data_IF_488901337589
#
_entry.id   IF_488901337589
#
_cell.length_a   1.000
_cell.length_b   1.000
_cell.length_c   1.000
_cell.angle_alpha   90.00
_cell.angle_beta   90.00
_cell.angle_gamma   90.00
#
_symmetry.space_group_name_H-M   'P 1'
#
loop_
_entity.id
_entity.type
_entity.pdbx_description
1 polymer ?
#
# COMPACT_ATOMS: atom_id res chain seq x y z
N UNK A 1 0.72 -3.56 13.17
CA UNK A 1 0.70 -1.71 12.58
C UNK A 1 -0.82 -1.50 11.57
N UNK A 2 -1.77 -1.24 11.53
CA UNK A 2 -2.80 -1.26 10.95
C UNK A 2 -2.51 0.43 10.24
N UNK A 3 -2.64 0.56 9.04
CA UNK A 3 -2.69 1.89 8.42
C UNK A 3 -4.39 2.45 7.60
N UNK A 4 -4.34 3.49 7.96
CA UNK A 4 -5.75 3.54 7.71
C UNK A 4 -5.64 4.84 6.37
N UNK A 5 -6.08 5.03 5.11
CA UNK A 5 -6.32 6.60 4.61
C UNK A 5 -8.05 7.06 4.66
N UNK A 6 -8.21 8.08 4.87
CA UNK A 6 -9.00 9.41 5.55
C UNK A 6 -9.71 9.37 4.28
N UNK A 7 -10.86 9.49 3.57
CA UNK A 7 -11.51 10.73 2.98
C UNK A 7 -12.62 10.76 3.02
N UNK A 8 -12.86 12.32 3.23
CA UNK A 8 -14.21 12.83 3.77
C UNK A 8 -14.73 12.09 5.09
N UNK A 9 -15.70 11.15 4.43
CA UNK A 9 -16.28 10.00 5.70
C UNK A 9 -16.28 9.19 5.58
N UNK A 10 -15.21 8.64 4.51
CA UNK A 10 -14.49 7.01 4.31
C UNK A 10 -13.74 6.83 4.96
N UNK A 11 -12.87 5.74 6.05
CA UNK A 11 -11.84 5.46 6.12
C UNK A 11 -11.79 4.47 5.60
N UNK A 12 -10.42 3.80 5.34
CA UNK A 12 -10.17 2.57 4.49
C UNK A 12 -8.88 2.14 5.22
N UNK A 13 -8.95 1.24 6.09
CA UNK A 13 -7.88 0.62 7.10
C UNK A 13 -7.53 -0.70 6.48
N UNK A 14 -6.37 -1.13 6.18
CA UNK A 14 -5.44 -2.10 5.81
C UNK A 14 -5.46 -3.58 6.98
N UNK A 15 -6.77 -3.95 7.28
CA UNK A 15 -6.55 -4.94 8.41
C UNK A 15 -6.03 -6.28 8.22
N UNK A 16 -5.89 -7.03 9.23
CA UNK A 16 -5.73 -8.83 9.62
C UNK A 16 -6.52 -8.95 10.71
N UNK A 17 -7.65 -9.34 10.19
CA UNK A 17 -8.84 -9.64 10.68
C UNK A 17 -9.19 -10.42 12.37
N UNK A 18 -7.78 -11.65 12.43
CA UNK A 18 -7.50 -12.33 13.34
C UNK A 18 -6.23 -12.01 14.53
N UNK A 19 -6.17 -10.68 14.55
CA UNK A 19 -4.50 -9.89 14.97
C UNK A 19 -3.28 -11.04 15.61
N UNK A 20 -3.40 -12.01 15.02
CA UNK A 20 -2.41 -12.91 14.67
C UNK A 20 -1.48 -13.16 13.59
N UNK A 21 -1.28 -12.25 13.37
CA UNK A 21 -0.75 -12.16 11.86
C UNK A 21 0.93 -13.07 12.30
N UNK A 22 1.42 -12.54 13.55
CA UNK A 22 2.73 -13.34 13.73
C UNK A 22 2.79 -14.38 13.80
N UNK A 23 1.43 -15.25 13.88
CA UNK A 23 1.55 -16.84 14.17
C UNK A 23 1.68 -17.66 12.96
N UNK A 24 1.03 -17.56 11.75
CA UNK A 24 0.95 -17.81 10.78
C UNK A 24 1.19 -16.48 9.47
N UNK A 25 2.52 -16.48 9.64
CA UNK A 25 3.28 -15.41 8.31
C UNK A 25 3.11 -15.51 7.08
N UNK A 26 2.61 -17.22 6.59
CA UNK A 26 2.47 -17.34 5.39
C UNK A 26 0.93 -17.21 4.91
N UNK A 27 -0.37 -17.00 5.70
CA UNK A 27 -1.53 -16.83 5.50
C UNK A 27 -2.10 -15.85 4.81
N UNK A 28 -2.66 -15.44 3.45
CA UNK A 28 -3.47 -14.72 2.92
C UNK A 28 -4.62 -14.30 3.46
N UNK A 29 -4.89 -13.62 4.97
CA UNK A 29 -5.68 -13.58 5.67
C UNK A 29 -5.82 -11.60 5.67
N UNK A 30 -5.21 -11.25 5.33
CA UNK A 30 -5.07 -9.45 4.92
C UNK A 30 -6.77 -8.98 4.62
N UNK A 31 -7.25 -7.90 5.07
CA UNK A 31 -7.99 -7.37 3.96
C UNK A 31 -8.50 -5.64 4.16
N UNK A 32 -9.11 -5.09 2.96
CA UNK A 32 -9.24 -3.79 3.13
C UNK A 32 -10.28 -3.74 3.86
N UNK A 33 -10.91 -2.72 4.45
CA UNK A 33 -12.15 -2.48 4.80
C UNK A 33 -12.68 -0.95 4.30
N UNK A 34 -13.93 -0.72 4.48
CA UNK A 34 -14.68 0.15 3.77
C UNK A 34 -15.42 0.67 5.00
N UNK A 35 -15.03 2.09 6.09
CA UNK A 35 -15.81 2.12 7.05
C UNK A 35 -16.98 3.64 6.51
N UNK A 36 -17.97 3.75 6.75
CA UNK A 36 -18.46 4.67 6.73
C UNK A 36 -18.65 5.57 8.18
N UNK A 37 -18.17 6.66 7.84
CA UNK A 37 -18.32 7.67 9.58
C UNK A 37 -19.13 8.40 9.70
N UNK A 38 -19.74 8.28 8.62
CA UNK A 38 -21.48 9.54 8.41
C UNK A 38 -21.98 9.74 9.92
N UNK A 39 -22.16 9.18 11.12
CA UNK A 39 -22.66 8.88 11.97
C UNK A 39 -22.17 8.71 13.03
N UNK A 40 -20.58 8.68 13.00
CA UNK A 40 -19.49 8.70 14.01
C UNK A 40 -19.85 10.01 15.12
N UNK A 41 -20.06 9.68 16.20
CA UNK A 41 -20.29 10.49 17.68
C UNK A 41 -18.91 10.52 18.01
N UNK A 42 -18.22 11.70 18.23
CA UNK A 42 -17.18 11.51 19.26
C UNK A 42 -17.01 11.30 20.89
N UNK A 43 -18.55 11.36 21.23
CA UNK A 43 -18.61 10.76 22.67
C UNK A 43 -18.99 9.66 22.55
N UNK A 44 -19.44 8.51 21.42
CA UNK A 44 -19.97 7.32 21.49
C UNK A 44 -18.10 6.48 21.13
N UNK A 45 -18.03 5.10 21.60
CA UNK A 45 -17.69 3.97 21.38
C UNK A 45 -17.79 3.50 19.95
N UNK A 46 -17.02 3.60 19.15
CA UNK A 46 -17.14 3.14 17.59
C UNK A 46 -16.97 1.31 17.36
N UNK A 47 -17.77 0.82 17.98
CA UNK A 47 -18.11 -0.62 17.52
C UNK A 47 -18.61 -1.02 16.10
N UNK A 48 -17.31 -1.10 15.35
CA UNK A 48 -18.18 -1.79 14.34
C UNK A 48 -17.75 -3.12 14.45
N UNK A 49 -18.30 -4.38 13.63
CA UNK A 49 -17.91 -5.25 13.26
C UNK A 49 -17.34 -5.35 12.02
N UNK A 50 -15.97 -5.69 11.76
CA UNK A 50 -14.98 -5.51 10.53
C UNK A 50 -15.67 -6.66 9.16
N UNK A 51 -16.19 -7.51 9.79
CA UNK A 51 -16.41 -8.55 9.02
C UNK A 51 -17.45 -7.50 7.97
N UNK A 52 -18.51 -7.07 8.59
CA UNK A 52 -19.24 -6.63 7.24
C UNK A 52 -19.34 -5.21 7.00
N UNK A 53 -17.15 -4.73 6.89
CA UNK A 53 -17.12 -3.60 6.17
C UNK A 53 -15.72 -3.92 5.23
N UNK A 54 -15.63 -5.08 4.66
CA UNK A 54 -14.18 -5.97 3.67
C UNK A 54 -14.79 -5.92 2.44
N UNK A 55 -14.08 -5.15 1.88
CA UNK A 55 -13.95 -4.37 0.27
C UNK A 55 -12.99 -5.19 -0.48
N UNK A 56 -12.02 -5.84 -0.10
CA UNK A 56 -11.13 -6.28 -0.50
C UNK A 56 -10.39 -7.47 0.53
N UNK A 57 -10.13 -9.03 0.33
CA UNK A 57 -9.23 -9.76 1.18
C UNK A 57 -8.90 -10.65 0.24
N UNK A 58 -7.92 -11.71 1.33
CA UNK A 58 -7.37 -12.89 0.65
C UNK A 58 -5.72 -12.34 0.59
N UNK A 59 -5.57 -11.08 1.21
CA UNK A 59 -4.23 -10.05 0.93
C UNK A 59 -3.27 -10.62 1.79
N UNK A 60 -2.21 -10.26 1.37
CA UNK A 60 -0.71 -10.83 1.81
C UNK A 60 -0.05 -9.60 2.45
N UNK A 61 -0.47 -9.75 4.04
CA UNK A 61 0.00 -8.39 4.36
C UNK A 61 0.04 -6.95 3.87
N UNK A 62 -1.33 -6.81 3.73
CA UNK A 62 -1.85 -5.41 3.37
C UNK A 62 -0.98 -4.19 4.00
N UNK A 63 -0.68 -3.20 3.09
CA UNK A 63 -0.20 -2.25 3.47
C UNK A 63 -0.80 -0.93 3.08
N UNK A 64 -0.63 -0.24 3.09
CA UNK A 64 -0.92 1.34 2.41
C UNK A 64 -2.25 1.12 1.36
N UNK A 65 -3.10 1.82 1.79
CA UNK A 65 -4.23 2.17 0.99
C UNK A 65 -4.76 3.62 0.96
N UNK A 66 -4.49 4.45 -0.56
CA UNK A 66 -4.84 5.13 -0.98
C UNK A 66 -6.01 5.36 -1.78
N UNK A 67 -6.85 6.33 -2.65
CA UNK A 67 -7.81 6.68 -3.53
C UNK A 67 -7.14 7.58 -4.36
N UNK A 68 -6.83 7.19 -5.30
CA UNK A 68 -6.33 8.31 -6.37
C UNK A 68 -7.50 8.33 -7.69
N UNK A 69 -8.14 9.56 -8.25
CA UNK A 69 -9.18 9.79 -9.08
C UNK A 69 -10.14 8.76 -9.26
N UNK A 70 -10.53 8.36 -8.38
CA UNK A 70 -12.39 7.76 -7.48
C UNK A 70 -11.53 5.96 -7.55
N UNK A 71 -10.64 5.47 -7.85
CA UNK A 71 -9.71 4.46 -7.69
C UNK A 71 -8.88 3.71 -6.83
N UNK A 72 -9.26 2.53 -5.68
CA UNK A 72 -8.71 2.22 -5.03
C UNK A 72 -7.25 1.59 -5.52
N UNK A 73 -6.12 2.00 -4.60
CA UNK A 73 -5.14 1.20 -4.63
C UNK A 73 -4.13 1.11 -3.35
N UNK A 74 -3.46 0.00 -3.44
CA UNK A 74 -2.69 -0.75 -1.93
C UNK A 74 -1.93 -1.75 -2.63
N UNK A 75 -0.72 -1.63 -1.33
CA UNK A 75 -0.34 -2.27 -1.31
C UNK A 75 -0.40 -4.17 -1.01
N UNK A 76 -0.03 -5.14 -1.69
CA UNK A 76 -0.07 -6.17 -1.07
C UNK A 76 1.35 -6.88 -1.07
N UNK A 77 1.58 -6.47 0.49
CA UNK A 77 3.17 -6.33 0.75
C UNK A 77 3.79 -7.55 0.50
N UNK A 78 3.75 -8.41 1.22
CA UNK A 78 4.11 -10.01 0.68
C UNK A 78 4.01 -10.52 -0.60
N UNK A 79 2.84 -9.98 -1.35
CA UNK A 79 3.47 -10.24 -2.44
C UNK A 79 4.08 -9.54 -3.87
N UNK A 80 4.43 -8.75 -3.32
CA UNK A 80 5.24 -7.71 -3.58
C UNK A 80 4.83 -7.25 -5.13
N UNK A 81 3.53 -6.84 -5.01
CA UNK A 81 2.88 -6.36 -5.41
C UNK A 81 2.26 -4.82 -4.86
N UNK A 82 1.86 -3.78 -6.20
CA UNK A 82 0.59 -2.79 -6.16
C UNK A 82 -0.45 -3.45 -6.87
N UNK A 83 -1.48 -3.39 -6.01
CA UNK A 83 -3.01 -3.40 -6.72
C UNK A 83 -3.77 -2.10 -7.14
N UNK A 84 -4.00 -2.01 -8.29
CA UNK A 84 -4.93 -0.87 -8.75
C UNK A 84 -6.23 -0.94 -9.55
N UNK A 85 -7.55 -1.10 -8.77
CA UNK A 85 -8.86 -0.75 -9.07
C UNK A 85 -8.38 -0.96 -11.16
N UNK A 86 -8.91 -1.66 -11.53
CA UNK A 86 -9.22 -2.29 -13.02
C UNK A 86 -7.83 -2.36 -13.71
N UNK A 87 -6.53 -2.39 -12.86
CA UNK A 87 -5.42 -2.33 -13.96
C UNK A 87 -4.93 -3.66 -13.39
N UNK A 88 -3.76 -3.94 -14.47
CA UNK A 88 -2.74 -5.05 -13.80
C UNK A 88 -2.11 -5.02 -12.37
N UNK A 89 -1.74 -5.90 -12.10
CA UNK A 89 -0.95 -5.45 -10.55
C UNK A 89 0.77 -5.35 -11.20
N UNK A 90 1.26 -4.38 -10.18
CA UNK A 90 2.65 -4.26 -10.50
C UNK A 90 3.27 -4.97 -9.83
N UNK A 91 4.06 -5.81 -10.32
CA UNK A 91 4.85 -6.77 -9.92
C UNK A 91 6.23 -6.28 -9.37
N UNK A 92 6.99 -5.96 -7.95
CA UNK A 92 8.07 -5.71 -7.59
C UNK A 92 9.06 -6.92 -6.68
N UNK A 93 9.88 -6.50 -6.89
CA UNK A 93 10.93 -7.93 -6.37
C UNK A 93 11.13 -7.78 -4.96
N UNK A 94 10.48 -6.83 -4.28
CA UNK A 94 10.49 -6.59 -2.19
C UNK A 94 9.18 -6.22 -1.97
N UNK A 95 9.52 -6.18 0.22
CA UNK A 95 8.36 -5.77 0.25
C UNK A 95 7.63 -4.28 0.36
N UNK A 96 6.63 -4.18 -0.67
CA UNK A 96 5.76 -2.89 -1.00
C UNK A 96 5.27 -2.37 0.12
N UNK A 97 5.61 -0.70 0.77
CA UNK A 97 4.59 -0.20 1.77
C UNK A 97 4.86 1.13 0.84
N UNK A 98 3.86 1.75 1.90
CA UNK A 98 4.06 3.56 1.16
C UNK A 98 3.32 3.53 -0.33
N UNK A 99 2.52 4.61 -0.39
CA UNK A 99 1.68 4.35 -2.27
C UNK A 99 1.39 5.99 -2.20
N UNK A 100 2.11 6.33 -3.00
CA UNK A 100 1.39 8.11 -3.61
C UNK A 100 1.27 8.19 -5.23
N UNK A 101 0.36 8.89 -5.76
CA UNK A 101 -0.16 8.34 -7.33
C UNK A 101 0.05 10.48 -7.92
N UNK A 102 0.41 10.36 -9.03
CA UNK A 102 0.15 11.64 -9.54
C UNK A 102 -0.40 10.92 -10.83
N UNK A 103 -1.05 11.68 -11.73
CA UNK A 103 -2.03 11.13 -13.12
C UNK A 103 -0.87 10.52 -13.93
N UNK A 104 0.22 10.69 -14.10
CA UNK A 104 1.35 9.60 -14.96
C UNK A 104 2.35 8.99 -13.87
N UNK A 105 2.31 9.80 -12.35
CA UNK A 105 3.67 8.60 -12.23
C UNK A 105 3.35 8.19 -10.74
N UNK A 106 3.36 6.73 -10.26
CA UNK A 106 2.96 5.90 -9.23
C UNK A 106 4.92 5.76 -7.96
N UNK A 107 4.20 6.21 -7.18
CA UNK A 107 5.37 6.10 -5.96
C UNK A 107 4.41 4.73 -4.95
N UNK A 108 5.83 4.16 -5.49
CA UNK A 108 6.00 3.19 -4.66
C UNK A 108 7.13 2.45 -3.66
N UNK A 109 7.00 2.56 -2.15
CA UNK A 109 8.01 2.38 -1.66
C UNK A 109 8.76 0.81 -1.05
N UNK A 110 9.67 0.30 -1.20
CA UNK A 110 9.85 -0.64 -0.34
C UNK A 110 10.82 -0.72 0.41
N UNK A 111 9.83 -1.15 1.22
CA UNK A 111 11.08 -1.35 2.95
C UNK A 111 12.04 -2.86 2.78
N UNK A 112 12.96 -2.33 3.54
CA UNK A 112 13.86 -3.57 3.68
C UNK A 112 13.15 -5.07 4.66
N UNK A 113 13.75 -5.92 4.23
CA UNK A 113 12.40 -7.16 4.57
C UNK A 113 13.73 -7.42 5.93
N UNK A 114 13.40 -7.35 6.77
CA UNK A 114 13.82 -7.68 8.48
C UNK A 114 14.25 -9.32 8.52
N UNK A 115 12.99 -9.67 8.11
CA UNK A 115 13.00 -11.51 8.37
C UNK A 115 12.85 -12.30 7.02
N UNK A 116 14.32 -12.18 6.75
CA UNK A 116 14.77 -12.96 5.42
C UNK A 116 14.01 -14.23 5.67
N UNK A 117 14.22 -15.19 6.62
CA UNK A 117 13.73 -16.23 6.84
C UNK A 117 12.25 -16.61 6.69
N UNK A 118 10.98 -15.57 6.26
CA UNK A 118 9.51 -15.38 6.28
C UNK A 118 9.39 -15.07 4.59
N UNK A 119 10.43 -14.62 4.26
CA UNK A 119 10.70 -14.39 2.61
C UNK A 119 9.61 -15.56 1.76
N UNK A 120 8.30 -15.73 1.37
CA UNK A 120 7.79 -16.44 0.69
C UNK A 120 8.62 -16.94 -0.81
N UNK A 121 9.02 -18.68 -0.40
CA UNK A 121 10.44 -19.17 -1.23
C UNK A 121 9.62 -19.36 -2.80
N UNK A 122 7.73 -18.83 -3.11
CA UNK A 122 7.18 -19.08 -4.44
C UNK A 122 7.99 -18.04 -5.56
N UNK A 123 8.39 -17.07 -4.93
CA UNK A 123 9.57 -15.85 -5.46
C UNK A 123 11.28 -16.68 -6.12
N UNK A 124 10.95 -16.37 -7.05
CA UNK A 124 12.75 -16.84 -7.63
C UNK A 124 13.65 -15.98 -7.05
N UNK A 125 13.39 -14.54 -6.55
CA UNK A 125 14.40 -14.09 -5.84
C UNK A 125 13.10 -12.82 -4.76
N UNK A 126 13.89 -12.16 -3.97
CA UNK A 126 13.82 -11.13 -3.06
C UNK A 126 14.59 -9.86 -2.93
N UNK A 127 14.63 -8.37 -3.53
CA UNK A 127 15.90 -7.63 -3.30
C UNK A 127 15.01 -6.88 -2.27
N UNK A 128 15.77 -6.96 -0.71
CA UNK A 128 16.45 -6.30 0.60
C UNK A 128 16.66 -5.13 0.25
N UNK A 129 16.91 -4.60 -0.37
CA UNK A 129 16.71 -2.68 -0.33
C UNK A 129 16.12 -2.18 0.18
N UNK A 130 16.01 -0.78 0.76
CA UNK A 130 15.00 -0.03 0.76
C UNK A 130 14.93 1.42 0.12
N UNK A 131 14.26 1.90 -0.37
CA UNK A 131 13.65 2.77 -1.15
C UNK A 131 12.33 3.13 -2.10
N UNK A 132 12.59 3.99 -2.71
CA UNK A 132 10.91 4.38 -3.94
C UNK A 132 11.27 3.85 -5.32
N UNK A 133 10.12 2.92 -5.58
CA UNK A 133 10.27 3.11 -7.38
C UNK A 133 9.63 3.95 -7.71
N UNK A 134 10.10 4.83 -8.76
CA UNK A 134 9.16 6.00 -9.56
C UNK A 134 8.78 4.74 -10.99
N UNK A 135 7.20 4.91 -10.79
CA UNK A 135 6.83 3.89 -11.52
C UNK A 135 6.05 4.60 -12.66
N UNK A 136 6.50 4.32 -13.83
CA UNK A 136 5.57 5.29 -15.40
C UNK A 136 4.54 3.87 -15.97
N UNK A 137 3.25 4.04 -15.65
CA UNK A 137 2.01 3.24 -16.01
C UNK A 137 2.14 2.93 -17.52
N UNK A 138 2.03 4.08 -18.35
CA UNK A 138 2.37 3.90 -20.10
C UNK A 138 3.19 3.04 -20.34
N UNK A 139 4.68 3.14 -20.00
CA UNK A 139 5.59 2.41 -20.45
C UNK A 139 6.05 0.82 -19.77
N UNK A 140 5.31 1.07 -18.20
CA UNK A 140 5.65 0.06 -17.39
C UNK A 140 6.94 0.14 -17.04
N UNK A 141 7.53 0.65 -16.62
CA UNK A 141 9.01 0.93 -16.09
C UNK A 141 8.97 1.56 -14.81
N UNK A 142 9.97 1.54 -14.21
CA UNK A 142 10.69 1.87 -12.71
C UNK A 142 12.35 2.53 -12.57
N UNK A 143 12.20 3.57 -12.27
CA UNK A 143 13.57 3.46 -11.40
C UNK A 143 13.36 3.18 -9.64
N UNK A 144 14.38 2.95 -9.59
CA UNK A 144 15.10 3.17 -7.92
C UNK A 144 15.09 3.85 -7.40
N UNK A 145 15.09 4.68 -6.47
CA UNK A 145 15.44 5.70 -5.66
C UNK A 145 16.24 4.86 -4.51
N UNK A 146 17.03 4.79 -3.89
CA UNK A 146 17.44 4.31 -2.38
C UNK A 146 17.35 5.37 -1.67
N UNK A 147 16.76 4.79 -0.30
CA UNK A 147 16.49 5.76 0.79
C UNK A 147 17.72 5.38 1.94
N UNK A 148 18.53 6.56 2.69
CA UNK A 148 19.15 5.99 4.22
C UNK A 148 18.14 5.29 4.86
N UNK A 149 16.84 5.29 4.91
CA UNK A 149 15.57 5.02 5.83
C UNK A 149 15.12 3.67 5.55
N UNK A 150 15.22 2.53 6.29
CA UNK A 150 15.23 1.16 6.14
C UNK A 150 13.64 0.72 5.99
N UNK A 151 12.44 1.77 6.01
CA UNK A 151 11.20 1.21 5.65
C UNK A 151 10.28 2.94 5.80
N UNK A 152 9.56 2.41 4.53
CA UNK A 152 8.64 3.71 3.82
C UNK A 152 7.48 3.57 4.23
N UNK A 153 6.77 3.83 5.22
CA UNK A 153 5.44 3.95 5.98
C UNK A 153 4.52 4.48 5.22
N UNK A 154 4.81 5.61 4.47
CA UNK A 154 4.10 6.29 4.11
C UNK A 154 4.90 7.39 2.61
N UNK A 155 4.33 7.91 1.74
CA UNK A 155 4.42 8.70 0.77
C UNK A 155 3.72 9.65 0.67
N UNK A 156 3.95 10.69 0.66
CA UNK A 156 3.34 11.82 0.45
C UNK A 156 3.96 12.99 -1.05
N UNK A 157 2.67 13.31 -1.93
CA UNK A 157 3.30 14.21 -3.07
C UNK A 157 2.64 15.77 -2.22
N UNK A 158 3.97 16.72 -2.01
CA UNK A 158 3.57 18.31 -1.87
C UNK A 158 3.00 18.80 -2.54
N UNK A 159 3.50 18.27 -4.30
CA UNK A 159 3.32 19.45 -5.10
C UNK A 159 2.58 18.64 -6.18
N UNK A 160 1.21 18.17 -6.79
CA UNK A 160 0.50 17.63 -7.35
C UNK A 160 0.46 18.54 -9.06
N UNK A 161 0.66 19.38 -8.98
CA UNK A 161 0.88 20.05 -10.07
C UNK A 161 2.84 20.24 -10.82
N UNK A 162 3.15 19.21 -10.25
CA UNK A 162 5.10 19.51 -10.42
C UNK A 162 5.06 18.52 -11.93
N UNK A 163 5.36 19.58 -12.97
CA UNK A 163 5.83 19.01 -14.41
C UNK A 163 7.24 19.12 -14.37
N UNK A 164 8.09 18.66 -14.76
CA UNK A 164 9.51 18.60 -15.03
C UNK A 164 9.70 19.85 -16.43
N UNK A 165 8.57 20.46 -16.86
CA UNK A 165 8.83 21.40 -17.81
C UNK A 165 9.22 22.88 -17.49
N UNK A 166 9.82 23.18 -16.21
CA UNK A 166 10.45 24.65 -15.69
C UNK A 166 11.78 24.34 -15.72
N UNK A 167 12.66 23.74 -16.45
CA UNK A 167 14.08 23.39 -16.89
C UNK A 167 14.66 24.33 -17.81
N UNK A 168 14.10 25.62 -17.99
CA UNK A 168 14.58 26.35 -18.87
C UNK A 168 16.49 26.18 -18.83
N UNK A 169 16.17 26.61 -20.25
CA UNK A 169 17.99 26.76 -20.36
C UNK A 169 18.33 27.77 -20.00
#
# INVERSE_FOLDING_TARGET
MTFGWLITRYMYPCFLPMGEWYRTPMDKNGAILKIDLADFQPTQHLDIDPTHHVIVNGLYMPHTVIRHNERLAYCDSMAYRVEIEKNAPIQLQGFTRGLAMTDDTIFIGQSRMRHVLRIPHAFSNCCLDGGIHVYNSTYRISRFVSLPAQQVYQILVLDQDFSLERGGN
#
